data_IF_662144189659
#
_entry.id   IF_662144189659
#
_cell.length_a   1.000
_cell.length_b   1.000
_cell.length_c   1.000
_cell.angle_alpha   90.00
_cell.angle_beta   90.00
_cell.angle_gamma   90.00
#
_symmetry.space_group_name_H-M   'P 1'
#
loop_
_entity.id
_entity.type
_entity.pdbx_description
1 polymer ?
#
# COMPACT_ATOMS: atom_id res chain seq x y z
N UNK A 1 0.02 -5.64 2.59
CA UNK A 1 0.56 -6.71 3.18
C UNK A 1 1.17 -8.49 2.54
N UNK A 2 2.69 -7.93 3.14
CA UNK A 2 3.52 -9.15 1.83
C UNK A 2 2.84 -10.51 2.68
N UNK A 3 2.83 -11.15 1.68
CA UNK A 3 2.98 -12.28 1.85
C UNK A 3 3.90 -13.33 2.04
N UNK A 4 5.15 -12.99 1.72
CA UNK A 4 6.68 -13.87 1.54
C UNK A 4 7.58 -12.69 1.56
N UNK A 5 8.82 -13.37 1.99
CA UNK A 5 10.23 -12.75 1.96
C UNK A 5 10.85 -12.80 0.28
N UNK A 6 11.06 -11.38 -0.16
CA UNK A 6 11.65 -11.73 -1.17
C UNK A 6 13.33 -10.52 -1.60
N UNK A 7 13.77 -11.02 -2.25
CA UNK A 7 14.80 -9.50 -2.69
C UNK A 7 14.52 -8.48 -3.36
N UNK A 8 14.65 -7.58 -3.07
CA UNK A 8 14.41 -6.97 -4.00
C UNK A 8 12.80 -6.58 -3.88
N UNK A 9 11.90 -5.95 -4.60
CA UNK A 9 10.58 -5.52 -4.87
C UNK A 9 10.24 -5.10 -3.43
N UNK A 10 10.94 -4.03 -3.27
CA UNK A 10 10.46 -3.07 -2.19
C UNK A 10 9.53 -1.63 -2.69
N UNK A 11 8.67 -1.53 -1.76
CA UNK A 11 7.66 -0.29 -1.89
C UNK A 11 8.44 0.72 -1.78
N UNK A 12 8.42 1.93 -2.91
CA UNK A 12 9.82 2.64 -2.40
C UNK A 12 8.35 4.13 -2.74
N UNK A 13 8.77 4.89 -1.78
CA UNK A 13 7.98 6.05 -1.59
C UNK A 13 8.90 7.16 -2.18
N UNK A 14 7.85 7.97 -3.71
CA UNK A 14 8.86 9.07 -4.64
C UNK A 14 9.27 10.19 -3.08
N UNK A 15 8.61 10.90 -2.15
CA UNK A 15 8.98 12.09 -1.51
C UNK A 15 9.55 11.61 -0.34
N UNK A 16 10.20 10.27 0.15
CA UNK A 16 10.17 10.10 1.48
C UNK A 16 11.49 9.30 0.78
N UNK A 17 12.65 9.47 1.86
CA UNK A 17 13.42 8.19 1.28
C UNK A 17 13.15 6.99 2.14
N UNK A 18 12.34 6.58 2.19
CA UNK A 18 12.02 5.09 2.65
C UNK A 18 11.30 4.36 1.79
N UNK A 19 12.19 2.63 1.80
CA UNK A 19 12.38 1.64 1.08
C UNK A 19 11.64 0.53 1.98
N UNK A 20 10.34 0.17 1.95
CA UNK A 20 10.06 -1.26 2.46
C UNK A 20 10.39 -2.67 1.79
N UNK A 21 11.03 -3.20 2.86
CA UNK A 21 11.30 -4.31 2.22
C UNK A 21 10.33 -5.65 2.32
N UNK A 22 10.08 -6.39 1.47
CA UNK A 22 9.05 -7.11 1.37
C UNK A 22 9.43 -8.58 2.52
N UNK A 23 8.38 -8.67 3.65
CA UNK A 23 9.13 -9.91 4.48
C UNK A 23 7.71 -10.34 4.66
N UNK A 24 7.10 -11.62 4.73
CA UNK A 24 6.16 -12.25 5.05
C UNK A 24 5.59 -11.75 6.76
N UNK A 25 4.32 -11.43 6.43
CA UNK A 25 3.77 -11.04 7.64
C UNK A 25 3.94 -9.23 7.76
N UNK A 26 4.45 -8.66 7.09
CA UNK A 26 4.61 -7.16 7.70
C UNK A 26 3.55 -6.59 6.61
N UNK A 27 2.91 -5.48 7.39
CA UNK A 27 1.94 -5.27 6.87
C UNK A 27 2.59 -3.44 6.81
N UNK A 28 2.34 -2.37 5.56
CA UNK A 28 2.43 -1.33 5.50
C UNK A 28 1.18 -0.70 5.25
N UNK A 29 0.84 0.60 6.33
CA UNK A 29 0.16 1.73 5.92
C UNK A 29 0.30 2.87 5.76
N UNK A 30 -0.13 3.52 4.59
CA UNK A 30 0.16 5.00 4.05
C UNK A 30 -1.14 5.50 3.37
N UNK A 31 -0.76 6.67 3.83
CA UNK A 31 -2.18 7.75 3.45
C UNK A 31 -2.00 7.69 1.88
N UNK A 32 -3.60 7.38 1.74
CA UNK A 32 -3.62 7.50 -0.24
C UNK A 32 -3.87 8.94 -0.46
N UNK A 33 -2.73 9.86 -0.18
CA UNK A 33 -2.84 11.58 -0.75
C UNK A 33 -0.68 11.03 -1.74
N UNK A 34 -0.99 12.57 -2.43
CA UNK A 34 0.26 12.66 -3.41
C UNK A 34 1.83 12.43 -2.85
N UNK A 35 1.51 13.04 -0.92
CA UNK A 35 2.92 13.29 -0.21
C UNK A 35 3.17 11.65 0.08
N UNK A 36 2.42 10.87 -0.17
CA UNK A 36 3.05 9.29 -0.30
C UNK A 36 3.04 8.67 -1.39
N UNK A 37 2.76 9.20 -2.57
CA UNK A 37 3.41 8.62 -4.04
C UNK A 37 4.27 7.74 -3.91
N UNK A 38 4.15 6.60 -4.01
CA UNK A 38 4.87 4.86 -3.87
C UNK A 38 4.95 4.30 -5.18
N UNK A 39 5.78 3.07 -5.52
CA UNK A 39 5.82 2.12 -6.34
C UNK A 39 6.15 0.99 -5.72
N UNK A 40 5.88 -0.08 -6.51
CA UNK A 40 6.56 -1.74 -6.19
C UNK A 40 7.45 -2.01 -6.95
N UNK A 41 8.70 -1.67 -6.60
CA UNK A 41 9.73 -2.37 -7.51
C UNK A 41 10.03 -4.07 -7.61
N UNK A 42 10.67 -4.40 -8.72
CA UNK A 42 10.38 -5.53 -9.33
C UNK A 42 11.22 -6.43 -8.36
N UNK A 43 11.28 -7.28 -8.40
CA UNK A 43 11.81 -8.52 -7.30
C UNK A 43 13.03 -8.73 -8.11
N UNK A 44 14.00 -9.66 -7.29
CA UNK A 44 15.12 -9.92 -8.17
C UNK A 44 15.47 -11.27 -7.83
N UNK A 45 16.25 -11.67 -8.90
CA UNK A 45 16.81 -13.37 -9.26
C UNK A 45 15.27 -14.29 -8.78
N UNK A 46 14.38 -13.64 -9.73
CA UNK A 46 13.21 -14.60 -10.71
C UNK A 46 12.64 -14.61 -9.38
N UNK A 47 12.38 -14.18 -8.34
CA UNK A 47 11.29 -14.53 -7.62
C UNK A 47 10.08 -13.57 -7.80
N UNK A 48 8.89 -14.34 -6.97
CA UNK A 48 7.68 -13.73 -7.04
C UNK A 48 7.45 -13.27 -5.82
N UNK A 49 6.72 -11.88 -5.73
CA UNK A 49 6.11 -11.02 -4.93
C UNK A 49 4.41 -10.83 -4.40
N UNK A 50 3.79 -12.00 -3.41
CA UNK A 50 2.96 -12.14 -3.38
C UNK A 50 2.65 -10.80 -2.30
N UNK A 51 1.44 -9.89 -2.62
CA UNK A 51 0.83 -9.59 -1.41
C UNK A 51 -0.40 -8.74 -2.05
N UNK A 52 -1.19 -8.72 -0.53
CA UNK A 52 -2.62 -8.29 -0.74
C UNK A 52 -2.63 -6.39 -0.38
N UNK A 53 -3.27 -6.13 -1.42
CA UNK A 53 -3.49 -4.33 -1.19
C UNK A 53 -4.77 -4.25 -1.11
N UNK A 54 -5.09 -3.18 -0.48
CA UNK A 54 -6.58 -2.67 0.06
C UNK A 54 -6.04 -0.70 0.05
N UNK A 55 -7.87 -0.46 0.43
CA UNK A 55 -8.06 0.99 1.19
C UNK A 55 -8.63 0.93 2.42
N UNK A 56 -7.98 1.69 3.09
CA UNK A 56 -8.83 1.95 4.61
C UNK A 56 -9.84 3.27 4.21
N UNK A 57 -10.83 3.49 4.14
CA UNK A 57 -11.77 4.42 4.37
C UNK A 57 -12.27 4.87 5.61
N UNK A 58 -12.64 5.59 5.99
CA UNK A 58 -12.86 6.51 7.12
C UNK A 58 -14.53 6.89 6.50
N UNK A 59 -15.31 6.45 7.10
CA UNK A 59 -16.65 6.08 7.33
C UNK A 59 -17.28 7.18 8.06
N UNK A 60 -18.20 8.16 7.66
CA UNK A 60 -19.48 8.45 8.67
C UNK A 60 -20.54 8.04 8.70
N UNK A 61 -21.00 7.81 9.39
CA UNK A 61 -22.08 6.55 9.49
C UNK A 61 -23.19 6.60 9.75
N UNK A 62 -23.04 7.94 10.47
CA UNK A 62 -24.52 8.61 10.75
C UNK A 62 -25.10 10.02 9.64
N UNK A 63 -24.63 9.91 8.21
CA UNK A 63 -24.79 10.47 7.35
C UNK A 63 -25.09 9.91 6.02
N UNK A 64 -25.86 9.74 5.28
CA UNK A 64 -25.88 8.86 4.02
C UNK A 64 -24.80 9.37 2.71
N UNK A 65 -24.61 10.51 2.86
CA UNK A 65 -23.98 11.17 2.05
C UNK A 65 -22.59 10.43 2.14
N UNK A 66 -22.02 9.79 3.51
CA UNK A 66 -21.03 9.05 3.69
C UNK A 66 -21.05 7.76 2.45
N UNK A 67 -21.89 7.14 2.12
CA UNK A 67 -21.69 6.27 1.21
C UNK A 67 -21.33 6.70 -0.40
N UNK A 68 -21.30 7.76 -0.84
CA UNK A 68 -20.92 8.35 -1.93
C UNK A 68 -19.64 9.01 -1.78
N UNK A 69 -19.01 9.19 -0.35
CA UNK A 69 -17.39 9.53 0.04
C UNK A 69 -16.78 8.29 -0.43
N UNK A 70 -17.08 6.81 0.09
CA UNK A 70 -16.52 5.94 -0.46
C UNK A 70 -16.17 5.76 -1.54
N UNK A 71 -16.59 6.12 -2.53
CA UNK A 71 -16.11 6.06 -4.06
C UNK A 71 -15.40 6.62 -4.84
N UNK A 72 -15.05 7.50 -3.68
CA UNK A 72 -13.78 8.71 -4.24
C UNK A 72 -12.79 8.80 -3.36
N UNK A 73 -13.28 7.91 -2.60
CA UNK A 73 -11.48 7.36 -1.65
C UNK A 73 -10.83 6.38 -2.20
N UNK A 74 -9.29 6.79 -2.21
CA UNK A 74 -8.44 6.03 -2.59
C UNK A 74 -7.32 5.07 -1.51
#
# INVERSE_FOLDING_TARGET
YYLNDVDGGETEFKFNPLKVRPEAGKLVIAPALWTHKHRGNPPQNGQYKYIITGWIEKTDDHDISSEFEEDYLM
#
